data_IF_037202859277
#
_entry.id   IF_037202859277
#
_cell.length_a   1.000
_cell.length_b   1.000
_cell.length_c   1.000
_cell.angle_alpha   90.00
_cell.angle_beta   90.00
_cell.angle_gamma   90.00
#
_symmetry.space_group_name_H-M   'P 1'
#
loop_
_entity.id
_entity.type
_entity.pdbx_description
1 polymer ?
#
# COMPACT_ATOMS: atom_id res chain seq x y z
N UNK A 1 47.90 -12.81 12.76
CA UNK A 1 46.93 -12.22 11.96
C UNK A 1 45.48 -12.14 11.53
N UNK A 2 45.00 -12.34 11.38
CA UNK A 2 43.52 -12.42 10.63
C UNK A 2 43.17 -11.31 10.00
N UNK A 3 43.86 -10.80 8.84
CA UNK A 3 43.37 -9.85 7.87
C UNK A 3 41.49 -10.49 7.27
N UNK A 4 40.52 -9.21 7.55
CA UNK A 4 38.94 -9.77 7.47
C UNK A 4 38.84 -9.26 6.09
N UNK A 5 38.90 -10.64 5.79
CA UNK A 5 38.40 -10.91 3.95
C UNK A 5 37.39 -9.23 3.77
N UNK A 6 37.77 -8.61 2.87
CA UNK A 6 37.38 -7.56 2.44
C UNK A 6 35.60 -7.96 1.81
N UNK A 7 34.69 -7.66 2.98
CA UNK A 7 33.30 -8.10 2.28
C UNK A 7 32.89 -7.21 1.04
N UNK A 8 33.18 -7.94 -0.43
CA UNK A 8 32.98 -7.11 -1.17
C UNK A 8 31.86 -7.13 -1.37
N UNK A 9 31.44 -5.53 -1.82
CA UNK A 9 30.31 -4.85 -1.53
C UNK A 9 29.30 -5.26 -3.20
N UNK A 10 28.52 -5.74 -3.45
CA UNK A 10 28.13 -5.80 -5.10
C UNK A 10 27.07 -4.55 -4.58
N UNK A 11 26.60 -3.97 -6.17
CA UNK A 11 25.53 -2.79 -6.15
C UNK A 11 23.99 -3.70 -6.69
N UNK A 12 23.22 -3.39 -5.39
CA UNK A 12 22.25 -3.99 -5.75
C UNK A 12 21.16 -3.00 -6.46
N UNK A 13 20.12 -3.00 -7.10
CA UNK A 13 19.23 -1.78 -7.48
C UNK A 13 18.03 -2.88 -6.65
N UNK A 14 17.39 -2.06 -6.08
CA UNK A 14 15.96 -1.90 -5.61
C UNK A 14 15.10 -1.29 -6.09
N UNK A 15 13.90 -1.85 -6.47
CA UNK A 15 13.00 -1.41 -7.63
C UNK A 15 11.53 -1.84 -7.05
N UNK A 16 11.25 -1.10 -6.64
CA UNK A 16 9.45 -0.61 -5.63
C UNK A 16 8.73 -0.35 -6.65
N UNK A 17 7.76 -0.98 -7.34
CA UNK A 17 6.28 -0.74 -7.76
C UNK A 17 5.14 -0.99 -7.29
N UNK A 18 4.26 -0.31 -6.96
CA UNK A 18 4.14 1.08 -6.33
C UNK A 18 5.51 1.53 -5.88
N UNK A 19 5.58 2.87 -5.62
CA UNK A 19 6.80 3.61 -5.07
C UNK A 19 6.70 3.21 -3.67
N UNK A 20 7.20 3.25 -2.54
CA UNK A 20 7.13 2.55 -1.12
C UNK A 20 7.97 2.92 0.08
N UNK A 21 7.75 3.09 1.31
CA UNK A 21 8.94 3.12 2.16
C UNK A 21 9.64 1.61 2.64
N UNK A 22 11.00 1.88 1.85
CA UNK A 22 11.40 0.43 1.97
C UNK A 22 12.63 0.31 3.14
N UNK A 23 12.51 -0.73 4.06
CA UNK A 23 13.79 -0.65 4.55
C UNK A 23 14.86 -1.95 4.75
N UNK A 24 16.03 -2.23 4.61
CA UNK A 24 16.95 -3.12 4.18
C UNK A 24 17.74 -3.07 5.57
N UNK A 25 17.20 -4.46 6.36
CA UNK A 25 17.91 -4.73 7.26
C UNK A 25 18.34 -3.68 8.47
N UNK A 26 17.20 -2.65 8.97
CA UNK A 26 17.20 -2.01 9.60
C UNK A 26 17.74 -0.60 9.02
N UNK A 27 18.08 -0.32 7.78
CA UNK A 27 18.49 0.77 6.88
C UNK A 27 17.23 1.27 6.27
N UNK A 28 16.69 2.15 6.58
CA UNK A 28 15.57 2.67 6.09
C UNK A 28 16.20 3.59 5.11
N UNK A 29 15.59 3.12 3.80
CA UNK A 29 16.07 3.77 2.55
C UNK A 29 14.92 4.75 2.42
N UNK A 30 13.69 5.01 2.77
CA UNK A 30 12.31 5.52 2.92
C UNK A 30 11.77 5.65 1.76
N UNK A 31 11.04 6.84 0.83
CA UNK A 31 10.04 6.48 0.14
C UNK A 31 10.86 6.43 -1.45
N UNK A 32 11.14 5.42 -1.90
CA UNK A 32 11.47 4.68 -2.98
C UNK A 32 10.56 4.13 -4.48
N UNK A 33 11.07 4.67 -5.61
CA UNK A 33 10.63 3.48 -6.37
C UNK A 33 11.38 2.95 -7.36
N UNK A 34 12.93 3.27 -7.42
CA UNK A 34 14.35 2.43 -7.75
C UNK A 34 15.46 3.40 -6.79
N UNK A 35 16.27 2.62 -6.00
CA UNK A 35 17.55 2.80 -5.43
C UNK A 35 18.29 1.87 -5.77
N UNK A 36 20.18 2.44 -5.62
CA UNK A 36 20.65 1.56 -5.93
C UNK A 36 21.71 1.35 -4.67
N UNK A 37 22.05 0.49 -3.89
CA UNK A 37 22.58 0.19 -2.71
C UNK A 37 23.44 -0.41 -2.95
N UNK A 38 24.64 -0.28 -2.29
CA UNK A 38 25.91 -1.63 -1.90
C UNK A 38 25.65 -2.25 -0.84
N UNK A 39 25.08 -4.01 -1.31
CA UNK A 39 24.92 -5.10 -0.32
C UNK A 39 26.09 -6.23 -0.36
N UNK A 40 26.42 -6.97 0.61
CA UNK A 40 27.53 -7.62 0.56
C UNK A 40 26.35 -9.33 0.43
N UNK A 41 26.80 -10.07 -0.36
CA UNK A 41 26.55 -11.54 -0.51
C UNK A 41 26.10 -11.83 1.01
N UNK A 42 24.50 -12.01 1.24
CA UNK A 42 24.31 -12.56 2.21
C UNK A 42 22.58 -12.32 2.53
N UNK A 43 22.02 -12.73 3.63
CA UNK A 43 20.86 -12.48 3.89
C UNK A 43 20.12 -11.18 4.02
N UNK A 44 19.12 -10.49 3.72
CA UNK A 44 18.54 -9.52 4.13
C UNK A 44 17.14 -9.39 4.28
N UNK A 45 16.69 -8.86 5.01
CA UNK A 45 15.25 -8.35 5.67
C UNK A 45 14.96 -7.10 4.80
N UNK A 46 14.00 -7.04 3.69
CA UNK A 46 13.41 -6.10 3.14
C UNK A 46 11.92 -6.12 3.46
N UNK A 47 11.74 -4.82 4.48
CA UNK A 47 10.31 -4.27 4.41
C UNK A 47 9.95 -3.25 3.41
N UNK A 48 9.16 -3.41 2.97
CA UNK A 48 8.32 -2.48 2.12
C UNK A 48 6.98 -2.13 2.37
N UNK A 49 6.32 -0.87 3.05
CA UNK A 49 5.80 -0.08 3.14
C UNK A 49 4.65 1.09 2.61
N UNK A 50 3.51 1.14 2.30
CA UNK A 50 2.82 1.89 1.90
C UNK A 50 2.08 2.71 3.27
N UNK A 51 2.09 3.99 3.69
CA UNK A 51 0.95 4.03 4.92
C UNK A 51 -0.15 4.43 4.52
N UNK A 52 -1.07 3.68 5.23
CA UNK A 52 -2.65 3.53 4.88
C UNK A 52 -2.79 2.76 3.86
N UNK A 53 -2.06 2.03 3.06
CA UNK A 53 -2.04 0.62 2.42
C UNK A 53 -1.93 -1.03 3.08
N UNK A 54 -0.82 -0.99 2.91
CA UNK A 54 -0.27 -2.10 3.38
C UNK A 54 1.33 -2.15 3.77
N UNK A 55 1.54 -2.98 4.35
CA UNK A 55 3.08 -3.05 5.15
C UNK A 55 3.30 -4.98 4.63
N UNK A 56 4.76 -5.22 4.28
CA UNK A 56 4.85 -6.56 3.57
C UNK A 56 6.87 -6.51 4.01
N UNK A 57 7.31 -7.48 4.86
CA UNK A 57 8.16 -8.14 4.80
C UNK A 57 8.56 -9.09 4.11
N UNK A 58 10.08 -9.39 3.76
CA UNK A 58 10.28 -10.14 2.80
C UNK A 58 12.16 -10.62 3.20
N UNK A 59 12.41 -11.71 3.00
CA UNK A 59 13.74 -11.65 3.22
C UNK A 59 14.06 -12.55 1.93
N UNK A 60 15.71 -11.65 1.70
CA UNK A 60 15.86 -11.71 0.30
C UNK A 60 16.91 -12.38 0.65
N UNK A 61 17.95 -13.06 -0.20
CA UNK A 61 19.19 -13.68 -0.56
C UNK A 61 19.90 -13.17 -1.61
N UNK A 62 21.07 -12.44 -1.22
CA UNK A 62 21.61 -11.22 -2.10
C UNK A 62 23.02 -12.00 -2.41
N UNK A 63 23.51 -12.84 -3.56
CA UNK A 63 24.65 -13.20 -4.02
C UNK A 63 25.63 -12.31 -4.68
N UNK A 64 26.45 -12.95 -4.94
CA UNK A 64 27.49 -12.08 -6.29
C UNK A 64 26.76 -11.63 -7.51
N UNK A 65 25.81 -12.40 -7.90
CA UNK A 65 25.61 -12.37 -9.45
C UNK A 65 23.73 -11.31 -8.82
N UNK A 66 23.38 -11.29 -7.43
CA UNK A 66 21.84 -10.73 -7.69
C UNK A 66 22.76 -9.04 -7.29
N UNK A 67 21.51 -8.40 -9.17
CA UNK A 67 21.77 -6.81 -9.53
C UNK A 67 20.72 -6.33 -9.19
N UNK A 68 19.52 -6.87 -8.79
CA UNK A 68 17.92 -6.20 -8.41
C UNK A 68 17.44 -6.91 -8.06
N UNK A 69 17.00 -6.35 -6.61
CA UNK A 69 15.72 -7.13 -6.24
C UNK A 69 14.33 -6.20 -6.11
N UNK A 70 13.46 -6.99 -7.06
CA UNK A 70 12.12 -6.13 -7.57
C UNK A 70 11.35 -6.75 -6.32
N UNK A 71 10.90 -5.28 -6.19
CA UNK A 71 9.43 -5.43 -4.86
C UNK A 71 8.26 -5.17 -5.47
N UNK A 72 7.00 -6.34 -5.70
CA UNK A 72 6.19 -5.98 -6.80
C UNK A 72 4.89 -5.32 -5.39
N UNK A 73 4.10 -4.50 -5.37
CA UNK A 73 2.77 -4.82 -4.73
C UNK A 73 1.66 -4.61 -5.61
N UNK A 74 0.47 -4.59 -5.65
CA UNK A 74 -0.16 -4.64 -6.21
C UNK A 74 -0.58 -2.85 -6.34
N UNK A 75 -0.94 -2.10 -7.06
CA UNK A 75 -0.90 -0.62 -7.16
C UNK A 75 -2.54 -0.51 -6.25
N UNK A 76 -2.28 0.77 -5.72
CA UNK A 76 -3.26 1.64 -5.39
C UNK A 76 -3.97 2.43 -5.99
N UNK A 77 -5.11 3.00 -5.88
CA UNK A 77 -5.89 4.48 -5.92
C UNK A 77 -6.17 5.32 -4.76
N UNK A 78 -6.53 6.40 -4.70
CA UNK A 78 -7.22 7.24 -3.85
C UNK A 78 -8.43 7.09 -4.03
N UNK A 79 -9.45 6.26 -2.65
CA UNK A 79 -10.96 6.62 -3.10
C UNK A 79 -11.03 7.18 -1.82
N UNK A 80 -12.04 8.18 -2.05
CA UNK A 80 -12.81 9.64 -1.19
C UNK A 80 -14.17 8.96 -1.44
N UNK A 81 -14.77 8.88 -0.39
CA UNK A 81 -16.34 8.51 0.14
C UNK A 81 -16.70 9.57 0.36
N UNK A 82 -17.54 10.38 -0.03
CA UNK A 82 -18.29 11.91 0.50
C UNK A 82 -19.77 11.39 1.21
N UNK A 83 -20.04 12.06 2.05
CA UNK A 83 -21.37 11.58 2.45
C UNK A 83 -22.31 12.50 1.48
N UNK A 84 -23.91 12.41 0.79
CA UNK A 84 -24.12 13.48 0.40
C UNK A 84 -24.82 14.29 1.77
N UNK A 85 -25.02 15.36 0.99
CA UNK A 85 -26.05 16.74 2.47
C UNK A 85 -27.54 15.67 2.97
N UNK A 86 -27.07 15.94 4.09
CA UNK A 86 -28.15 15.03 4.90
C UNK A 86 -28.15 13.87 5.23
N UNK A 87 -27.03 13.03 4.85
CA UNK A 87 -26.53 11.21 5.05
C UNK A 87 -26.25 11.37 6.60
N UNK A 88 -26.51 10.41 7.70
CA UNK A 88 -25.85 10.39 8.84
C UNK A 88 -24.86 9.86 8.76
N UNK A 89 -23.77 9.76 9.89
CA UNK A 89 -22.23 9.79 9.57
C UNK A 89 -22.22 8.93 10.82
N UNK A 90 -22.64 9.29 11.92
CA UNK A 90 -22.81 8.50 13.02
C UNK A 90 -22.90 7.10 13.21
N UNK A 91 -21.95 6.08 13.28
CA UNK A 91 -21.61 4.41 13.27
C UNK A 91 -21.97 3.92 11.74
N UNK A 92 -21.57 4.66 11.23
CA UNK A 92 -21.69 4.41 9.53
C UNK A 92 -20.22 3.31 9.27
N UNK A 93 -20.65 2.44 8.50
CA UNK A 93 -18.81 1.87 8.49
C UNK A 93 -19.26 1.74 6.52
N UNK A 94 -17.59 1.92 6.11
CA UNK A 94 -17.69 2.24 4.98
C UNK A 94 -17.12 0.74 4.32
N UNK A 95 -16.97 -0.16 3.81
CA UNK A 95 -16.39 -0.77 3.33
C UNK A 95 -16.16 -1.06 1.47
N UNK A 96 -14.88 -1.35 1.03
CA UNK A 96 -14.70 -1.46 -0.04
C UNK A 96 -14.00 -3.04 -0.49
N UNK A 97 -15.25 -3.67 -1.55
CA UNK A 97 -15.24 -5.16 -1.34
C UNK A 97 -15.06 -5.45 0.45
N UNK A 98 -14.70 -6.45 0.48
CA UNK A 98 -14.18 -7.24 2.09
C UNK A 98 -13.52 -6.16 3.41
N UNK A 99 -13.13 -5.23 2.59
CA UNK A 99 -11.89 -4.29 3.67
C UNK A 99 -13.21 -3.38 4.06
N UNK A 100 -13.11 -3.59 5.46
CA UNK A 100 -13.53 -2.12 6.03
C UNK A 100 -12.68 -0.96 6.08
N UNK A 101 -12.86 0.23 5.43
CA UNK A 101 -12.14 1.66 5.27
C UNK A 101 -12.42 2.05 6.75
N UNK A 102 -13.37 1.92 7.58
CA UNK A 102 -13.57 2.83 7.91
C UNK A 102 -15.32 3.75 8.45
N UNK A 103 -15.54 5.04 9.05
CA UNK A 103 -16.80 5.34 8.95
C UNK A 103 -16.55 6.86 8.05
N UNK A 104 -17.73 6.98 7.94
CA UNK A 104 -18.07 8.11 6.79
C UNK A 104 -17.56 9.54 7.47
N UNK A 105 -16.91 10.33 6.93
CA UNK A 105 -16.39 10.17 5.56
C UNK A 105 -15.13 9.97 5.40
N UNK A 106 -14.70 9.14 4.44
CA UNK A 106 -13.69 8.44 4.06
C UNK A 106 -13.05 9.81 3.10
N UNK A 107 -11.82 9.66 3.38
CA UNK A 107 -11.30 10.60 2.13
C UNK A 107 -9.48 10.21 1.78
N UNK A 108 -9.26 10.25 0.63
CA UNK A 108 -7.89 9.36 0.54
C UNK A 108 -7.57 8.13 1.12
N UNK A 109 -8.32 7.51 0.76
CA UNK A 109 -8.23 5.59 1.34
C UNK A 109 -7.49 5.32 0.10
N UNK A 110 -6.56 4.68 0.66
CA UNK A 110 -5.58 4.01 -0.39
C UNK A 110 -6.14 2.47 -0.65
N UNK A 111 -6.73 2.36 -1.32
CA UNK A 111 -7.54 1.02 -1.79
C UNK A 111 -6.62 0.55 -3.40
N UNK A 112 -6.68 -0.92 -3.35
CA UNK A 112 -6.04 -1.52 -4.41
C UNK A 112 -6.81 -1.23 -5.82
N UNK A 113 -5.98 -1.01 -6.97
CA UNK A 113 -6.51 -0.79 -8.36
C UNK A 113 -7.29 -1.62 -8.50
N UNK A 114 -8.71 -1.51 -9.01
CA UNK A 114 -9.77 -2.53 -9.77
C UNK A 114 -10.77 -2.44 -9.47
N UNK A 115 -11.87 -2.92 -10.10
CA UNK A 115 -13.50 -2.52 -9.69
C UNK A 115 -13.85 -3.30 -8.47
N UNK A 116 -14.30 -2.66 -7.48
CA UNK A 116 -14.76 -3.51 -6.31
C UNK A 116 -16.29 -2.53 -6.14
N UNK A 117 -16.78 -3.54 -5.27
CA UNK A 117 -17.99 -2.85 -4.45
C UNK A 117 -18.23 -2.23 -3.32
N UNK A 118 -18.08 -1.21 -3.29
CA UNK A 118 -18.03 0.02 -2.61
C UNK A 118 -19.47 -0.19 -1.50
N UNK A 119 -19.60 -0.93 -0.56
CA UNK A 119 -20.42 -0.51 0.77
C UNK A 119 -20.83 0.18 1.53
N UNK A 120 -21.48 0.58 1.90
CA UNK A 120 -22.13 1.61 3.39
C UNK A 120 -23.43 1.06 3.78
N UNK A 121 -22.92 0.63 4.99
CA UNK A 121 -23.61 0.35 5.79
C UNK A 121 -24.06 1.55 7.43
N UNK A 122 -25.03 1.57 7.49
CA UNK A 122 -25.26 2.59 8.90
C UNK A 122 -25.91 1.44 9.78
N UNK A 123 -26.19 2.15 11.29
CA UNK A 123 -26.70 1.52 12.47
C UNK A 123 -27.79 1.33 12.27
N UNK A 124 -28.88 2.17 11.48
CA UNK A 124 -30.07 1.91 11.35
C UNK A 124 -30.63 0.53 10.39
N UNK A 125 -29.46 -0.10 9.87
CA UNK A 125 -29.82 -1.50 8.94
C UNK A 125 -29.86 -1.04 7.89
N UNK A 126 -29.82 0.33 6.85
CA UNK A 126 -29.67 0.78 5.60
C UNK A 126 -28.42 0.52 5.12
N UNK A 127 -27.71 -0.04 3.75
CA UNK A 127 -27.34 -0.29 2.84
C UNK A 127 -27.08 0.58 1.81
N UNK A 128 -25.85 0.84 1.56
CA UNK A 128 -25.61 1.53 -0.25
C UNK A 128 -24.68 0.71 -0.58
N UNK A 129 -24.91 0.61 -2.07
CA UNK A 129 -23.51 -0.65 -2.67
C UNK A 129 -23.72 -0.18 -3.79
N UNK A 130 -22.09 0.62 -4.07
CA UNK A 130 -22.07 1.05 -5.54
C UNK A 130 -20.77 0.21 -5.93
N UNK A 131 -20.95 -0.36 -7.75
CA UNK A 131 -19.55 -0.65 -8.18
C UNK A 131 -18.80 0.63 -8.47
N UNK A 132 -17.31 0.52 -7.39
CA UNK A 132 -16.24 1.89 -7.81
C UNK A 132 -15.26 1.15 -8.71
N UNK A 133 -14.86 1.85 -10.05
CA UNK A 133 -13.41 1.35 -10.14
C UNK A 133 -12.74 2.49 -9.78
N UNK A 134 -11.55 1.75 -9.52
CA UNK A 134 -10.44 2.66 -8.82
C UNK A 134 -9.38 2.45 -9.62
N UNK A 135 -8.82 3.38 -9.55
CA UNK A 135 -7.62 3.51 -11.03
C UNK A 135 -6.01 3.92 -9.93
N UNK A 136 -5.00 3.35 -10.67
CA UNK A 136 -3.98 3.87 -9.95
C UNK A 136 -3.61 5.15 -10.11
N UNK A 137 -3.17 5.81 -9.32
CA UNK A 137 -2.43 6.78 -9.06
C UNK A 137 -3.96 7.77 -9.21
N UNK A 138 -5.21 7.71 -9.82
CA UNK A 138 -5.78 8.72 -9.31
C UNK A 138 -6.99 8.56 -8.54
N UNK A 139 -7.61 9.85 -7.82
CA UNK A 139 -8.88 10.03 -6.87
C UNK A 139 -9.92 9.43 -7.23
N UNK A 140 -10.43 8.91 -6.84
CA UNK A 140 -11.78 8.42 -7.65
C UNK A 140 -12.49 9.32 -5.85
N UNK A 141 -13.69 9.74 -6.23
CA UNK A 141 -14.88 10.43 -5.37
C UNK A 141 -16.12 10.03 -5.45
N UNK A 142 -16.83 9.29 -4.44
CA UNK A 142 -18.13 8.82 -4.65
C UNK A 142 -18.88 9.28 -3.23
N UNK A 143 -20.14 9.99 -4.20
CA UNK A 143 -20.62 10.09 -2.84
C UNK A 143 -21.66 9.11 -2.99
N UNK A 144 -22.10 9.50 -1.53
CA UNK A 144 -22.90 8.75 -1.15
C UNK A 144 -23.71 8.99 -0.30
N UNK A 145 -25.71 8.50 -0.67
CA UNK A 145 -26.58 8.87 -0.02
C UNK A 145 -27.43 7.98 0.45
N UNK A 146 -27.75 8.27 1.95
CA UNK A 146 -28.74 6.96 2.59
C UNK A 146 -29.63 6.97 1.79
N UNK A 147 -30.03 5.93 1.33
CA UNK A 147 -31.84 5.33 0.68
C UNK A 147 -32.77 5.74 1.55
N UNK A 148 -33.45 5.89 1.03
CA UNK A 148 -34.95 6.14 1.85
C UNK A 148 -35.85 5.10 2.14
#
# INVERSE_FOLDING_TARGET
MATPTPVVEVPVEIVAVPPAFVVVDGRELGKIARETIHLAPGRYEVTFSIPGYRRESRTVVVDEATREIRLTMPPYGLLSVVPEFGTPLAGSQVFFGNRLLGSLPVVNAKVPEGTDLLRVTWPDGSVFEVSCQVEAERVTTVLVAKPY
#
